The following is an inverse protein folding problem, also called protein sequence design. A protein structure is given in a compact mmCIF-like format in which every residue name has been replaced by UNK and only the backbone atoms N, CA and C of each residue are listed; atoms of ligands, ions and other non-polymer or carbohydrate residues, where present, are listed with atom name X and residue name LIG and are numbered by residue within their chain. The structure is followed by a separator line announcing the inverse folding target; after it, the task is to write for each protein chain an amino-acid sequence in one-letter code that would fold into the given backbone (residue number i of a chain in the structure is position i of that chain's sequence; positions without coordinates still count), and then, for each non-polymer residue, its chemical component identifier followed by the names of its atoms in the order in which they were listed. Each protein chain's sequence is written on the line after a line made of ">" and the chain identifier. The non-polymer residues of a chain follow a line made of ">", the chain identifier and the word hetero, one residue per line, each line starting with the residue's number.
data_IF_379071196265
#
_entry.id   IF_379071196265
#
_cell.length_a   1.000
_cell.length_b   1.000
_cell.length_c   1.000
_cell.angle_alpha   90.00
_cell.angle_beta   90.00
_cell.angle_gamma   90.00
#
_symmetry.space_group_name_H-M   'P 1'
#
loop_
_entity.id
_entity.type
_entity.pdbx_description
1 polymer ?
#
# COMPACT_ATOMS: atom_id res chain seq x y z
N UNK A 1 -67.64 6.64 -1.26
CA UNK A 1 -66.55 6.61 -1.86
C UNK A 1 -65.44 6.50 -1.18
N UNK A 2 -65.54 6.11 -0.10
CA UNK A 2 -64.86 6.12 1.49
C UNK A 2 -64.32 4.73 2.09
N UNK A 3 -63.88 3.67 1.03
CA UNK A 3 -63.65 1.96 0.99
C UNK A 3 -62.19 2.28 0.91
N UNK A 4 -61.76 3.13 0.09
CA UNK A 4 -60.27 3.17 -1.09
C UNK A 4 -59.19 3.93 -0.15
N UNK A 5 -59.72 4.33 0.40
CA UNK A 5 -59.06 5.53 1.24
C UNK A 5 -57.51 4.71 1.72
N UNK A 6 -58.56 3.80 2.67
CA UNK A 6 -56.89 3.06 3.15
C UNK A 6 -55.99 2.35 2.22
N UNK A 7 -55.93 1.22 1.22
CA UNK A 7 -55.85 0.91 0.19
C UNK A 7 -55.10 2.08 -0.71
N UNK A 8 -55.57 3.00 -0.74
CA UNK A 8 -54.45 4.34 -1.48
C UNK A 8 -53.69 4.67 -0.53
N UNK A 9 -53.48 4.79 0.50
CA UNK A 9 -52.80 5.29 1.52
C UNK A 9 -51.31 4.16 1.63
N UNK A 10 -51.42 3.04 1.37
CA UNK A 10 -51.04 1.59 2.09
C UNK A 10 -50.01 1.23 0.31
N UNK A 11 -50.82 2.03 -0.80
CA UNK A 11 -49.75 1.74 -1.88
C UNK A 11 -48.93 2.97 -2.44
N UNK A 12 -49.70 3.95 -1.61
CA UNK A 12 -48.82 5.04 -1.60
C UNK A 12 -47.81 5.15 -0.92
N UNK A 13 -47.37 4.87 0.65
CA UNK A 13 -46.81 4.09 1.36
C UNK A 13 -45.28 3.16 0.65
N UNK A 14 -46.04 2.02 0.38
CA UNK A 14 -45.50 1.28 -0.92
C UNK A 14 -43.87 1.52 -1.87
N UNK A 15 -44.70 2.12 -2.43
CA UNK A 15 -44.24 2.99 -3.83
C UNK A 15 -42.70 3.76 -2.73
N UNK A 16 -43.34 4.80 -1.83
CA UNK A 16 -42.40 5.61 -1.70
C UNK A 16 -41.28 4.84 -0.76
N UNK A 17 -41.79 3.70 0.10
CA UNK A 17 -40.84 3.02 0.67
C UNK A 17 -39.93 2.16 -0.52
N UNK A 18 -40.44 1.97 -1.20
CA UNK A 18 -39.82 0.81 -2.72
C UNK A 18 -38.45 1.91 -3.60
N UNK A 19 -39.17 3.44 -4.00
CA UNK A 19 -38.28 4.43 -4.37
C UNK A 19 -36.81 4.45 -3.21
N UNK A 20 -37.51 4.69 -1.65
CA UNK A 20 -36.88 4.85 -0.87
C UNK A 20 -35.41 4.01 -0.17
N UNK A 21 -35.95 2.71 -0.40
CA UNK A 21 -34.88 1.88 -0.55
C UNK A 21 -34.32 1.53 -2.17
N UNK A 22 -34.75 1.83 -3.05
CA UNK A 22 -33.80 2.22 -4.40
C UNK A 22 -32.86 3.52 -4.33
N UNK A 23 -33.16 4.56 -3.92
CA UNK A 23 -32.21 5.54 -3.90
C UNK A 23 -31.18 5.02 -2.94
N UNK A 24 -31.45 4.67 -1.34
CA UNK A 24 -30.42 3.80 -0.55
C UNK A 24 -29.59 3.01 -1.26
N UNK A 25 -29.93 2.10 -2.01
CA UNK A 25 -29.48 0.68 -2.44
C UNK A 25 -28.55 1.35 -3.89
N UNK A 26 -28.80 2.60 -4.63
CA UNK A 26 -27.90 3.09 -6.10
C UNK A 26 -26.79 3.75 -4.64
N UNK A 27 -26.61 3.86 -3.97
CA UNK A 27 -25.70 4.15 -2.95
C UNK A 27 -24.69 3.54 -2.83
N UNK A 28 -25.38 2.32 -2.44
CA UNK A 28 -24.80 0.95 -2.08
C UNK A 28 -24.00 0.23 -3.26
N UNK A 29 -24.31 0.21 -4.37
CA UNK A 29 -23.75 -0.27 -5.47
C UNK A 29 -22.70 0.86 -5.71
N UNK A 30 -21.66 0.27 -4.76
CA UNK A 30 -20.27 0.53 -5.02
C UNK A 30 -20.31 0.60 -6.18
N UNK A 31 -19.52 1.74 -6.95
CA UNK A 31 -18.84 1.60 -8.36
C UNK A 31 -17.72 0.16 -7.99
N UNK A 32 -17.51 -0.46 -8.91
CA UNK A 32 -16.28 -1.34 -8.77
C UNK A 32 -15.17 -0.70 -8.65
N UNK A 33 -14.56 -0.69 -7.63
CA UNK A 33 -13.40 0.07 -7.23
C UNK A 33 -12.63 -0.46 -8.02
N UNK A 34 -12.65 0.29 -9.52
CA UNK A 34 -12.28 -0.80 -10.55
C UNK A 34 -10.85 -0.72 -9.91
N UNK A 35 -10.32 -2.24 -10.51
CA UNK A 35 -9.10 -2.62 -10.16
C UNK A 35 -8.44 -2.20 -11.00
N UNK A 36 -7.43 -1.19 -11.16
CA UNK A 36 -6.67 -0.97 -11.94
C UNK A 36 -6.11 -2.02 -12.45
N UNK A 37 -6.05 -2.71 -13.46
CA UNK A 37 -5.27 -3.80 -13.90
C UNK A 37 -4.11 -3.64 -14.08
N UNK A 38 -2.73 -4.29 -13.54
CA UNK A 38 -1.55 -4.49 -13.98
C UNK A 38 -1.32 -3.57 -14.88
N UNK A 39 -1.04 -2.72 -15.10
CA UNK A 39 -0.18 -1.96 -16.44
C UNK A 39 1.83 -2.53 -16.22
N UNK A 40 2.71 -3.07 -17.36
CA UNK A 40 3.44 -3.48 -17.68
C UNK A 40 4.38 -2.15 -17.81
N UNK A 41 3.99 -1.07 -18.45
CA UNK A 41 4.33 0.65 -18.56
C UNK A 41 4.83 1.06 -17.24
N UNK A 42 3.68 1.38 -16.26
CA UNK A 42 3.94 1.40 -15.27
C UNK A 42 5.01 0.78 -14.07
N UNK A 43 4.62 -0.49 -14.36
CA UNK A 43 5.86 -1.00 -13.61
C UNK A 43 7.18 -1.06 -14.11
N UNK A 44 7.03 -0.63 -15.42
CA UNK A 44 8.52 -0.37 -16.13
C UNK A 44 9.29 0.88 -15.64
N UNK A 45 8.13 1.94 -15.56
CA UNK A 45 8.76 2.90 -15.15
C UNK A 45 9.40 3.47 -13.78
N UNK A 46 8.58 2.21 -12.75
CA UNK A 46 8.60 2.34 -11.59
C UNK A 46 9.63 1.84 -11.17
N UNK A 47 10.68 0.69 -12.08
CA UNK A 47 11.78 -0.01 -12.39
C UNK A 47 12.88 1.19 -12.65
N UNK A 48 12.60 1.65 -13.83
CA UNK A 48 13.55 2.84 -14.09
C UNK A 48 13.47 3.80 -13.45
N UNK A 49 12.68 4.60 -12.56
CA UNK A 49 12.90 5.33 -11.60
C UNK A 49 13.67 5.12 -10.34
N UNK A 50 13.56 3.72 -10.18
CA UNK A 50 14.67 3.19 -9.29
C UNK A 50 16.31 3.15 -9.60
N UNK A 51 16.15 2.97 -10.97
CA UNK A 51 17.68 3.11 -11.54
C UNK A 51 17.80 4.37 -11.48
N UNK A 52 17.41 5.36 -11.18
CA UNK A 52 18.22 6.71 -11.89
C UNK A 52 18.55 7.22 -10.16
N UNK A 53 18.19 6.86 -9.06
CA UNK A 53 19.20 6.74 -8.06
C UNK A 53 20.55 5.98 -7.63
N UNK A 54 20.80 5.00 -8.57
CA UNK A 54 21.84 4.94 -9.02
C UNK A 54 22.40 3.69 -8.01
N UNK A 55 23.77 2.85 -8.03
CA UNK A 55 23.36 2.24 -6.80
C UNK A 55 23.33 1.99 -5.50
N UNK A 56 22.43 1.18 -4.63
CA UNK A 56 21.73 1.26 -3.63
C UNK A 56 22.41 0.33 -2.40
N UNK A 57 23.64 0.33 -2.08
CA UNK A 57 24.19 -0.18 -1.00
C UNK A 57 23.62 -0.25 0.06
N UNK A 58 23.96 -0.93 1.42
CA UNK A 58 22.97 -0.69 2.27
C UNK A 58 24.18 0.56 2.87
N UNK A 59 23.15 1.28 3.58
CA UNK A 59 23.62 2.44 4.16
C UNK A 59 24.15 3.98 3.23
N UNK A 60 24.03 4.10 2.09
CA UNK A 60 24.20 4.64 0.96
C UNK A 60 23.15 5.82 1.14
N UNK A 61 23.61 6.99 0.80
CA UNK A 61 22.89 8.37 0.44
C UNK A 61 21.38 7.58 -0.53
N UNK A 62 21.89 7.02 -1.82
CA UNK A 62 21.20 6.58 -3.12
C UNK A 62 20.00 5.54 -2.43
N UNK A 63 20.44 4.37 -1.14
CA UNK A 63 19.32 3.92 -0.62
C UNK A 63 18.22 4.78 0.20
N UNK A 64 18.80 5.27 1.10
CA UNK A 64 17.94 6.32 2.09
C UNK A 64 17.06 7.24 1.39
N UNK A 65 17.39 7.92 -0.19
CA UNK A 65 16.99 8.48 -0.86
C UNK A 65 15.83 7.80 -1.62
N UNK A 66 15.72 6.75 -2.29
CA UNK A 66 15.08 5.66 -2.64
C UNK A 66 14.13 4.78 -1.50
N UNK A 67 14.52 5.18 -0.47
CA UNK A 67 13.60 4.72 0.67
C UNK A 67 12.17 5.86 0.79
N UNK A 68 12.56 6.70 1.00
CA UNK A 68 12.22 8.25 1.08
C UNK A 68 10.86 8.21 -0.02
N UNK A 69 11.56 7.83 -1.62
CA UNK A 69 10.33 7.84 -2.58
C UNK A 69 9.85 7.08 -2.12
N UNK A 70 9.94 5.70 -1.73
CA UNK A 70 9.16 4.43 -2.31
C UNK A 70 8.12 4.83 -1.06
N UNK A 71 8.19 5.19 0.38
CA UNK A 71 7.28 5.53 1.19
C UNK A 71 6.08 6.69 0.66
N UNK A 72 6.65 7.69 -0.24
CA UNK A 72 5.70 8.35 -0.65
C UNK A 72 5.17 7.86 -2.00
N UNK A 73 5.56 7.09 -2.69
CA UNK A 73 4.78 6.54 -3.28
C UNK A 73 3.67 5.76 -2.98
N UNK A 74 4.16 4.89 -2.15
CA UNK A 74 2.72 3.53 -0.96
C UNK A 74 2.12 5.22 -0.24
N UNK A 75 2.15 5.61 0.43
CA UNK A 75 1.27 6.86 0.95
C UNK A 75 0.35 7.67 -0.29
N UNK A 76 0.71 7.91 -1.74
CA UNK A 76 -0.06 8.05 -2.47
C UNK A 76 -0.57 7.43 -3.19
N UNK A 77 -0.71 5.88 -2.94
CA UNK A 77 -1.80 5.00 -3.05
C UNK A 77 -2.25 4.13 -1.80
N UNK A 78 -2.45 5.63 -1.15
CA UNK A 78 -3.47 5.53 0.51
C UNK A 78 -2.64 3.98 1.33
N UNK A 79 -1.56 3.67 1.15
CA UNK A 79 -1.30 2.64 1.83
C UNK A 79 -0.29 3.18 3.20
N UNK A 80 -0.43 2.55 4.56
CA UNK A 80 -0.17 3.04 5.29
C UNK A 80 1.17 2.03 5.52
N UNK A 81 1.81 3.22 5.14
CA UNK A 81 3.94 2.43 5.41
C UNK A 81 4.72 2.97 6.74
N UNK A 82 5.35 1.85 6.75
CA UNK A 82 6.30 2.04 8.49
C UNK A 82 7.52 1.92 8.13
N UNK A 83 8.59 2.09 8.46
CA UNK A 83 9.76 1.40 9.14
C UNK A 83 9.95 0.81 9.93
N UNK A 84 10.35 -0.25 9.55
CA UNK A 84 10.98 -1.29 10.73
C UNK A 84 13.03 -2.03 10.82
N UNK A 85 13.57 -0.81 11.55
CA UNK A 85 15.03 -0.72 11.38
C UNK A 85 15.01 -2.29 12.14
N UNK A 86 16.61 -3.05 11.93
CA UNK A 86 16.71 -4.14 12.47
C UNK A 86 18.27 -3.98 12.11
N UNK A 87 19.23 -4.69 12.69
CA UNK A 87 21.06 -5.02 12.76
C UNK A 87 21.31 -6.49 11.90
N UNK A 88 21.51 -6.11 10.81
CA UNK A 88 22.42 -7.11 9.72
C UNK A 88 23.53 -7.33 9.95
N UNK A 89 24.03 -8.39 9.26
CA UNK A 89 25.66 -8.88 9.08
C UNK A 89 25.54 -9.01 7.64
N UNK A 90 26.35 -8.25 7.15
CA UNK A 90 26.19 -8.04 5.64
C UNK A 90 27.97 -8.02 5.04
N UNK A 91 28.20 -8.73 4.26
CA UNK A 91 29.64 -8.71 3.28
C UNK A 91 30.20 -7.56 3.25
N UNK A 92 31.30 -7.17 3.05
CA UNK A 92 32.04 -6.11 2.84
C UNK A 92 31.50 -5.48 1.79
N UNK A 93 30.93 -6.43 0.53
CA UNK A 93 30.99 -5.95 -0.97
C UNK A 93 29.45 -5.37 -1.03
N UNK A 94 28.23 -5.64 0.39
CA UNK A 94 27.05 -5.11 0.37
C UNK A 94 27.27 -3.78 1.04
N UNK A 95 28.18 -3.31 1.14
CA UNK A 95 27.79 -1.81 2.08
C UNK A 95 28.48 -0.12 1.34
N UNK A 96 27.82 0.60 1.21
CA UNK A 96 28.26 1.63 0.97
C UNK A 96 29.89 2.14 0.86
N UNK A 97 30.26 2.87 0.23
CA UNK A 97 32.37 2.78 0.67
C UNK A 97 32.19 4.21 1.45
N UNK A 98 31.05 4.49 2.24
CA UNK A 98 30.61 5.65 2.78
C UNK A 98 31.00 4.95 4.55
N UNK A 99 30.91 4.06 4.49
CA UNK A 99 30.57 3.59 6.31
C UNK A 99 32.58 3.10 6.94
N UNK A 100 32.63 4.61 7.48
CA UNK A 100 34.03 4.66 8.28
C UNK A 100 33.91 3.93 9.75
N UNK A 101 32.85 3.53 10.06
CA UNK A 101 32.75 2.81 11.62
C UNK A 101 32.05 2.06 11.84
N UNK A 102 31.88 0.87 11.39
CA UNK A 102 31.73 -0.60 11.43
C UNK A 102 32.83 -1.82 12.09
N UNK A 103 32.69 -2.58 12.99
CA UNK A 103 33.79 -3.09 13.27
C UNK A 103 33.70 -4.47 12.67
N UNK A 104 35.00 -4.01 11.78
CA UNK A 104 35.55 -5.31 11.37
C UNK A 104 35.52 -6.64 11.75
N UNK A 105 34.75 -8.06 11.60
CA UNK A 105 35.07 -9.29 11.41
C UNK A 105 35.25 -9.64 10.08
N UNK A 106 36.56 -9.56 10.19
CA UNK A 106 36.96 -10.28 8.48
C UNK A 106 36.96 -10.47 7.12
N UNK A 107 35.64 -10.39 7.38
CA UNK A 107 34.63 -11.21 5.65
C UNK A 107 33.27 -9.81 6.27
N UNK A 108 32.50 -9.44 7.09
CA UNK A 108 31.25 -9.05 8.09
C UNK A 108 31.39 -7.48 8.30
N UNK A 109 30.37 -6.62 8.23
CA UNK A 109 30.02 -5.79 8.62
C UNK A 109 28.69 -6.03 9.57
N UNK A 110 28.53 -5.20 10.66
CA UNK A 110 27.39 -5.29 11.10
C UNK A 110 26.61 -3.41 10.49
N UNK A 111 25.57 -3.55 10.10
CA UNK A 111 25.05 -2.35 9.90
C UNK A 111 23.82 -2.52 10.67
N UNK A 112 23.23 -0.79 10.70
CA UNK A 112 21.60 -1.13 10.58
C UNK A 112 21.11 -1.16 9.66
N UNK A 113 20.03 -1.68 9.37
CA UNK A 113 19.00 -1.86 8.06
C UNK A 113 17.80 -1.20 8.27
N UNK A 114 16.84 -1.20 6.98
CA UNK A 114 15.43 -0.67 7.34
C UNK A 114 14.58 -1.74 6.59
N UNK A 115 13.03 -1.84 6.83
CA UNK A 115 12.67 -2.53 6.38
C UNK A 115 11.15 -1.86 6.03
N UNK A 116 10.74 -1.68 4.81
CA UNK A 116 9.77 -0.87 4.71
C UNK A 116 8.84 -1.67 4.80
N UNK A 117 7.48 -1.73 5.60
CA UNK A 117 6.46 -2.23 5.74
C UNK A 117 5.42 -1.64 5.52
N UNK A 118 4.58 -2.08 4.28
CA UNK A 118 3.34 -0.90 4.00
C UNK A 118 1.97 -2.19 4.03
N UNK A 119 0.87 -1.16 4.58
CA UNK A 119 -0.37 -2.35 4.94
C UNK A 119 -1.64 -1.60 4.33
N UNK A 120 -1.99 -2.14 3.33
CA UNK A 120 -3.20 -1.96 2.90
C UNK A 120 -4.44 -2.03 3.60
N UNK A 121 -4.97 -1.89 4.04
CA UNK A 121 -6.43 -2.67 5.08
C UNK A 121 -7.65 -2.13 4.30
N UNK A 122 -8.63 -3.17 4.16
CA UNK A 122 -9.64 -3.26 4.05
C UNK A 122 -10.41 -3.09 5.25
N UNK A 123 -10.93 -1.66 5.41
CA UNK A 123 -12.02 -1.75 6.41
C UNK A 123 -12.99 -2.56 6.96
N UNK A 124 -13.16 -2.34 8.48
CA UNK A 124 -14.17 -3.20 9.16
C UNK A 124 -14.50 -5.03 9.24
N UNK A 125 -13.47 -5.54 8.84
CA UNK A 125 -13.32 -6.99 9.22
C UNK A 125 -12.48 -7.35 10.53
N UNK A 126 -12.78 -8.15 11.23
CA UNK A 126 -12.09 -8.22 12.66
C UNK A 126 -11.23 -9.55 11.94
N UNK A 127 -10.08 -9.62 11.94
CA UNK A 127 -9.37 -10.62 11.67
C UNK A 127 -9.21 -11.17 10.42
N UNK A 128 -9.24 -9.67 9.01
CA UNK A 128 -9.33 -10.70 7.61
C UNK A 128 -7.95 -11.32 7.06
N UNK A 129 -8.13 -12.29 6.06
CA UNK A 129 -6.79 -12.90 5.26
C UNK A 129 -5.75 -11.93 5.14
N UNK A 130 -4.95 -12.26 5.23
CA UNK A 130 -3.61 -11.45 4.80
C UNK A 130 -3.19 -11.58 3.22
N UNK A 131 -3.17 -11.45 2.20
CA UNK A 131 -1.86 -12.12 1.55
C UNK A 131 0.07 -10.89 1.74
N UNK A 132 0.84 -11.24 1.89
CA UNK A 132 1.54 -10.35 1.87
C UNK A 132 2.77 -11.08 0.34
N UNK A 133 3.27 -9.72 0.26
CA UNK A 133 4.22 -9.81 -1.25
C UNK A 133 5.52 -8.57 -0.32
N UNK A 134 6.62 -9.48 -1.14
CA UNK A 134 7.88 -9.03 -0.44
C UNK A 134 9.01 -9.24 -1.95
N UNK A 135 9.82 -7.90 -1.64
CA UNK A 135 11.09 -7.97 -2.27
C UNK A 135 11.54 -7.33 -2.00
N UNK A 136 12.88 -7.20 -1.92
CA UNK A 136 14.24 -6.75 -1.66
C UNK A 136 14.77 -5.00 -2.21
N UNK A 137 15.10 -4.04 -2.35
CA UNK A 137 15.35 -2.76 -3.23
C UNK A 137 16.40 -2.50 -2.56
N UNK A 138 17.13 -3.06 -2.29
CA UNK A 138 18.94 -2.41 -2.32
C UNK A 138 19.54 -3.14 -3.36
N UNK A 139 20.83 -2.98 -3.36
CA UNK A 139 21.65 -3.46 -4.78
C UNK A 139 23.21 -3.89 -4.31
#
# INVERSE_FOLDING_TARGET
>A
MRSYSVELILVAMLVAAVGFFGYLGYGLIRADAAVEGYSGESALAYAARQMEFGPRPITSDANAELETWLIGELQAADWRAAVQPYVAQVPVSAVGSDVLSATVSADFYTVEAENIIAVKSPTDVEDPPVGLLVTHFDS
#
